data_IF_910534823517
#
_entry.id   IF_910534823517
#
_cell.length_a   1.000
_cell.length_b   1.000
_cell.length_c   1.000
_cell.angle_alpha   90.00
_cell.angle_beta   90.00
_cell.angle_gamma   90.00
#
_symmetry.space_group_name_H-M   'P 1'
#
loop_
_entity.id
_entity.type
_entity.pdbx_description
1 polymer ?
#
# COMPACT_ATOMS: atom_id res chain seq x y z
N UNK A 1 0.13 -0.55 13.04
CA UNK A 1 -0.88 0.66 12.17
C UNK A 1 -0.87 -0.45 10.97
N UNK A 2 -2.61 -0.90 10.96
CA UNK A 2 -3.21 -1.69 10.06
C UNK A 2 -3.30 -0.72 8.56
N UNK A 3 -1.98 -0.73 7.50
CA UNK A 3 -2.94 0.06 6.09
C UNK A 3 -2.84 -1.31 5.51
N UNK A 4 -4.16 -2.02 5.01
CA UNK A 4 -4.46 -3.10 5.03
C UNK A 4 -6.02 -2.76 4.01
N UNK A 5 -5.44 -1.42 3.20
CA UNK A 5 -6.14 -0.64 2.05
C UNK A 5 -6.45 -1.84 0.80
N UNK A 6 -7.55 -2.81 1.34
CA UNK A 6 -7.87 -3.61 -0.18
C UNK A 6 -8.66 -2.59 -0.76
N UNK A 7 -8.02 -2.14 -2.09
CA UNK A 7 -8.75 -1.24 -2.74
C UNK A 7 -8.65 -2.20 -4.24
N UNK A 8 -8.54 -3.45 -4.19
CA UNK A 8 -9.10 -4.03 -5.51
C UNK A 8 -10.22 -4.69 -5.62
N UNK A 9 -11.13 -4.32 -5.30
CA UNK A 9 -12.54 -4.47 -4.92
C UNK A 9 -13.49 -3.40 -5.97
N UNK A 10 -13.11 -3.90 -7.06
CA UNK A 10 -13.83 -4.27 -8.51
C UNK A 10 -14.77 -4.89 -8.42
N UNK A 11 -16.32 -5.03 -7.85
CA UNK A 11 -17.18 -6.26 -7.51
C UNK A 11 -18.06 -5.19 -8.44
N UNK A 12 -18.08 -6.60 -10.38
CA UNK A 12 -18.51 -6.50 -11.17
C UNK A 12 -18.70 -7.87 -11.81
N UNK A 13 -20.05 -8.51 -11.25
CA UNK A 13 -20.51 -9.45 -11.96
C UNK A 13 -21.00 -11.13 -10.87
N UNK A 14 -21.92 -11.48 -11.35
CA UNK A 14 -22.35 -12.45 -10.89
C UNK A 14 -21.67 -13.47 -10.40
N UNK A 15 -21.56 -14.52 -9.20
CA UNK A 15 -21.41 -15.79 -8.91
C UNK A 15 -20.00 -16.49 -9.66
N UNK A 16 -18.83 -15.78 -8.96
CA UNK A 16 -18.06 -16.47 -8.22
C UNK A 16 -17.88 -15.21 -7.64
N UNK A 17 -17.49 -15.51 -5.95
CA UNK A 17 -17.61 -14.53 -5.08
C UNK A 17 -16.16 -14.34 -5.43
N UNK A 18 -16.19 -12.86 -5.16
CA UNK A 18 -14.91 -11.53 -5.51
C UNK A 18 -14.14 -12.41 -4.33
N UNK A 19 -13.53 -12.92 -4.20
CA UNK A 19 -12.46 -14.18 -2.98
C UNK A 19 -11.68 -12.15 -2.80
N UNK A 20 -12.06 -11.86 -1.18
CA UNK A 20 -10.89 -10.99 -1.07
C UNK A 20 -9.42 -11.44 -0.50
N UNK A 21 -9.42 -12.90 -1.40
CA UNK A 21 -8.08 -13.54 -0.80
C UNK A 21 -6.90 -13.03 -1.36
N UNK A 22 -6.99 -12.32 -2.45
CA UNK A 22 -5.63 -12.23 -3.20
C UNK A 22 -4.43 -11.72 -2.21
N UNK A 23 -4.80 -10.96 -1.37
CA UNK A 23 -3.94 -10.30 -0.57
C UNK A 23 -3.66 -11.24 0.52
N UNK A 24 -4.29 -11.91 1.30
CA UNK A 24 -4.33 -13.04 2.27
C UNK A 24 -3.24 -13.99 2.21
N UNK A 25 -3.49 -14.11 0.98
CA UNK A 25 -2.65 -15.35 -0.02
C UNK A 25 -1.16 -15.84 0.64
N UNK A 26 -0.65 -14.81 -0.18
CA UNK A 26 1.11 -14.76 0.23
C UNK A 26 1.42 -14.84 1.95
N UNK A 27 0.91 -13.93 2.86
CA UNK A 27 1.05 -14.33 4.22
C UNK A 27 0.14 -15.33 4.65
N UNK A 28 -0.83 -16.19 3.91
CA UNK A 28 -0.84 -17.15 5.18
C UNK A 28 -0.66 -18.30 5.38
N UNK A 29 0.27 -18.46 4.96
CA UNK A 29 1.70 -19.73 4.43
C UNK A 29 2.57 -19.14 5.40
N UNK A 30 2.87 -17.55 4.73
CA UNK A 30 3.94 -17.31 6.35
C UNK A 30 3.91 -17.12 7.22
N UNK A 31 2.54 -16.83 7.82
CA UNK A 31 1.52 -16.88 9.16
C UNK A 31 1.60 -17.74 9.91
N UNK A 32 0.89 -18.86 8.65
CA UNK A 32 1.34 -20.38 9.37
C UNK A 32 2.48 -20.57 10.02
N UNK A 33 3.30 -20.67 9.03
CA UNK A 33 5.35 -21.27 9.14
C UNK A 33 5.95 -20.10 10.82
N UNK A 34 5.01 -19.39 10.66
CA UNK A 34 5.96 -18.45 12.00
C UNK A 34 4.78 -18.67 13.18
N UNK A 35 4.20 -19.92 12.88
CA UNK A 35 3.17 -19.85 14.19
C UNK A 35 2.25 -19.00 14.86
N UNK A 36 1.42 -18.18 13.75
CA UNK A 36 1.01 -16.95 14.34
C UNK A 36 -0.83 -17.08 13.89
N UNK A 37 -1.08 -18.63 13.73
CA UNK A 37 -2.62 -18.65 13.28
C UNK A 37 -3.32 -18.54 14.22
N UNK A 38 -2.55 -18.38 15.55
CA UNK A 38 -3.91 -18.06 16.57
C UNK A 38 -3.80 -16.52 17.14
N UNK A 39 -3.03 -15.98 16.65
CA UNK A 39 -3.26 -14.39 16.73
C UNK A 39 -3.88 -13.63 15.72
N UNK A 40 -4.29 -13.97 14.57
CA UNK A 40 -5.09 -13.80 13.78
C UNK A 40 -6.62 -13.30 14.19
N UNK A 41 -6.92 -12.14 13.91
CA UNK A 41 -8.02 -11.21 14.26
C UNK A 41 -8.16 -11.19 12.79
N UNK A 42 -9.68 -11.81 12.12
CA UNK A 42 -10.02 -11.74 11.05
C UNK A 42 -11.00 -10.74 11.24
N UNK A 43 -11.51 -10.15 10.09
CA UNK A 43 -12.72 -9.83 9.49
C UNK A 43 -13.59 -9.99 8.92
N UNK A 44 -14.37 -10.84 9.27
CA UNK A 44 -15.80 -11.08 7.84
C UNK A 44 -16.34 -10.39 6.65
N UNK A 45 -16.65 -10.95 5.96
CA UNK A 45 -17.07 -10.60 4.75
C UNK A 45 -18.40 -9.94 5.14
N UNK A 46 -19.42 -10.24 5.91
CA UNK A 46 -20.28 -9.45 6.87
C UNK A 46 -20.42 -8.67 7.58
N UNK A 47 -19.28 -8.29 8.22
CA UNK A 47 -19.09 -7.32 9.18
C UNK A 47 -19.03 -5.87 8.51
N UNK A 48 -19.63 -5.00 9.12
CA UNK A 48 -19.57 -3.27 8.97
C UNK A 48 -18.30 -2.61 8.36
N UNK A 49 -17.06 -2.75 9.15
CA UNK A 49 -15.93 -2.81 8.01
C UNK A 49 -15.56 -3.75 7.31
N UNK A 50 -15.94 -4.85 6.38
CA UNK A 50 -15.80 -5.25 5.57
C UNK A 50 -16.68 -4.50 4.38
N UNK A 51 -17.98 -3.94 4.82
CA UNK A 51 -18.90 -3.76 3.24
C UNK A 51 -18.76 -2.22 3.44
N UNK A 52 -18.55 -1.40 4.75
CA UNK A 52 -18.95 -0.27 4.27
C UNK A 52 -17.60 0.85 4.16
N UNK A 53 -17.20 1.33 3.10
CA UNK A 53 -16.22 2.29 2.88
C UNK A 53 -17.33 3.68 2.83
N UNK A 54 -16.32 4.77 2.99
CA UNK A 54 -16.88 5.90 2.83
C UNK A 54 -15.96 7.19 1.98
N UNK A 55 -16.63 8.18 1.42
CA UNK A 55 -15.98 8.96 0.68
C UNK A 55 -16.62 10.69 1.32
N UNK A 56 -15.76 11.41 2.26
CA UNK A 56 -16.49 12.48 3.21
C UNK A 56 -16.00 13.64 1.68
N UNK A 57 -17.08 13.95 1.10
CA UNK A 57 -17.49 14.89 0.63
C UNK A 57 -18.71 15.77 0.46
N UNK A 58 -18.01 17.37 0.63
CA UNK A 58 -19.30 18.71 0.91
C UNK A 58 -19.50 19.11 2.28
N UNK A 59 -18.60 18.47 2.83
CA UNK A 59 -18.94 17.94 4.72
C UNK A 59 -19.90 16.95 4.98
N UNK A 60 -20.14 15.70 4.06
CA UNK A 60 -20.75 14.79 4.08
C UNK A 60 -19.82 13.34 3.86
N UNK A 61 -20.23 12.30 4.92
CA UNK A 61 -20.13 11.06 4.42
C UNK A 61 -20.67 9.93 3.68
N UNK A 62 -20.31 10.39 2.57
CA UNK A 62 -21.14 8.84 1.50
C UNK A 62 -20.37 7.84 1.55
N UNK A 63 -21.68 6.74 1.54
CA UNK A 63 -21.40 5.23 1.62
C UNK A 63 -21.18 4.84 0.36
N UNK A 64 -19.03 4.41 -0.50
CA UNK A 64 -19.36 3.54 -1.33
C UNK A 64 -20.42 2.91 -1.41
N UNK A 65 -21.38 2.74 -3.55
CA UNK A 65 -21.92 1.33 -3.26
C UNK A 65 -21.52 0.13 -3.35
N UNK A 66 -21.80 -1.35 -2.66
CA UNK A 66 -21.41 -2.33 -2.21
C UNK A 66 -22.74 -2.93 -3.43
N UNK A 67 -22.09 -3.81 -4.36
CA UNK A 67 -22.79 -5.31 -4.92
C UNK A 67 -23.67 -4.61 -6.03
N UNK A 68 -24.02 -5.54 -6.73
CA UNK A 68 -24.61 -4.57 -8.48
C UNK A 68 -25.69 -4.01 -8.01
N UNK A 69 -26.48 -3.99 -6.67
CA UNK A 69 -27.51 -3.18 -6.53
C UNK A 69 -27.02 -1.95 -6.25
N UNK A 70 -26.29 -2.20 -5.42
CA UNK A 70 -25.42 -0.31 -5.61
C UNK A 70 -25.39 0.32 -6.51
N UNK A 71 -24.59 -0.54 -7.24
CA UNK A 71 -24.23 0.50 -8.55
C UNK A 71 -25.49 0.61 -9.72
N UNK A 72 -26.46 0.25 -9.34
CA UNK A 72 -27.67 0.61 -10.72
C UNK A 72 -28.45 1.59 -9.41
N UNK A 73 -28.11 1.87 -8.57
CA UNK A 73 -29.43 3.39 -7.63
C UNK A 73 -27.59 4.51 -7.78
N UNK A 74 -28.68 6.37 -7.80
CA UNK A 74 -27.94 6.54 -7.64
C UNK A 74 -27.02 6.83 -6.51
N UNK A 75 -25.94 7.08 -6.53
CA UNK A 75 -24.95 6.55 -5.17
C UNK A 75 -24.07 8.10 -5.22
N UNK A 76 -24.39 9.19 -4.30
CA UNK A 76 -24.15 10.54 -4.04
C UNK A 76 -22.70 10.01 -3.30
N UNK A 77 -21.40 10.81 -3.71
CA UNK A 77 -21.33 11.78 -4.71
C UNK A 77 -21.67 12.27 -5.99
N UNK A 78 -21.65 10.73 -6.52
CA UNK A 78 -20.99 10.54 -7.83
C UNK A 78 -23.08 11.34 -8.64
N UNK A 79 -22.94 12.36 -9.66
CA UNK A 79 -24.40 12.17 -10.20
C UNK A 79 -25.31 11.51 -10.91
N UNK A 80 -24.77 10.43 -10.99
CA UNK A 80 -25.05 9.22 -11.83
C UNK A 80 -24.78 7.96 -11.17
N UNK A 81 -25.62 6.56 -11.43
CA UNK A 81 -25.62 5.83 -10.99
C UNK A 81 -24.16 5.17 -11.44
N UNK A 82 -23.23 4.71 -10.96
CA UNK A 82 -22.05 4.31 -11.42
C UNK A 82 -21.76 3.29 -12.52
N UNK A 83 -23.17 2.40 -12.58
CA UNK A 83 -23.51 1.54 -13.69
C UNK A 83 -23.81 2.10 -15.07
N UNK A 84 -23.70 3.84 -14.64
CA UNK A 84 -23.12 4.07 -16.10
C UNK A 84 -21.90 4.10 -16.81
N UNK A 85 -20.95 4.48 -15.75
CA UNK A 85 -19.58 4.90 -15.62
C UNK A 85 -19.30 3.37 -16.00
N UNK A 86 -20.05 2.43 -15.75
CA UNK A 86 -19.24 0.60 -16.74
C UNK A 86 -19.51 0.89 -17.74
N UNK A 87 -21.19 0.72 -17.97
CA UNK A 87 -21.31 0.93 -19.36
C UNK A 87 -20.87 2.07 -20.28
N UNK A 88 -20.16 2.68 -20.23
CA UNK A 88 -19.23 3.97 -21.15
C UNK A 88 -18.08 3.53 -21.25
N UNK A 89 -17.65 3.06 -19.86
CA UNK A 89 -16.20 1.80 -20.14
C UNK A 89 -16.10 0.87 -21.31
N UNK A 90 -16.67 0.15 -21.35
CA UNK A 90 -16.92 -0.93 -22.40
C UNK A 90 -17.07 -0.38 -23.85
N UNK A 91 -17.69 0.98 -24.36
CA UNK A 91 -17.88 1.39 -25.47
C UNK A 91 -16.47 2.43 -25.63
N UNK A 92 -15.30 2.49 -24.55
CA UNK A 92 -14.10 3.30 -25.16
C UNK A 92 -12.90 2.58 -25.74
N UNK A 93 -12.81 3.30 -26.67
CA UNK A 93 -11.58 2.66 -27.48
C UNK A 93 -10.44 2.41 -26.24
N UNK A 94 -9.31 1.08 -26.28
CA UNK A 94 -7.95 1.06 -25.61
C UNK A 94 -6.99 2.01 -25.79
N UNK A 95 -6.44 2.43 -24.95
CA UNK A 95 -5.14 3.47 -24.91
C UNK A 95 -4.30 2.98 -25.85
N UNK A 96 -3.80 4.38 -26.44
CA UNK A 96 -2.54 3.41 -27.49
C UNK A 96 -1.07 4.04 -26.51
N UNK A 97 -1.32 4.77 -25.41
CA UNK A 97 0.11 4.85 -24.95
C UNK A 97 0.47 3.29 -23.85
N UNK A 98 2.02 3.83 -24.19
CA UNK A 98 2.22 2.73 -23.52
C UNK A 98 2.46 2.45 -21.45
N UNK A 99 2.03 4.07 -21.39
CA UNK A 99 1.31 4.33 -19.70
C UNK A 99 0.88 5.81 -20.01
N UNK A 100 0.07 6.05 -18.88
CA UNK A 100 -0.64 7.29 -18.23
C UNK A 100 -1.28 7.52 -17.13
N UNK A 101 -1.07 8.57 -16.75
CA UNK A 101 -1.62 8.95 -15.35
C UNK A 101 -2.87 7.90 -14.82
N UNK A 102 -2.83 7.80 -13.95
CA UNK A 102 -4.39 7.55 -13.12
C UNK A 102 -5.34 8.03 -13.39
N UNK A 103 -5.40 9.42 -13.07
CA UNK A 103 -6.52 10.32 -13.53
C UNK A 103 -6.97 10.32 -14.87
N UNK A 104 -5.93 10.27 -15.80
CA UNK A 104 -6.01 10.67 -17.38
C UNK A 104 -6.81 9.11 -17.72
N UNK A 105 -6.19 7.88 -17.17
CA UNK A 105 -6.79 6.66 -17.28
C UNK A 105 -8.24 6.56 -16.86
N UNK A 106 -8.48 7.26 -15.56
CA UNK A 106 -10.23 7.16 -15.27
C UNK A 106 -11.06 7.88 -15.76
N UNK A 107 -10.14 8.97 -15.96
CA UNK A 107 -11.62 10.27 -16.26
C UNK A 107 -11.84 9.81 -18.03
N UNK A 108 -11.10 9.16 -18.94
CA UNK A 108 -10.79 8.70 -20.03
C UNK A 108 -12.07 7.68 -20.19
N UNK A 109 -11.71 6.63 -19.16
CA UNK A 109 -12.50 5.35 -19.34
C UNK A 109 -14.21 5.43 -18.19
N UNK A 110 -13.73 5.93 -17.08
CA UNK A 110 -14.64 5.84 -16.21
C UNK A 110 -15.44 7.10 -16.50
N UNK A 111 -15.01 8.32 -16.63
CA UNK A 111 -15.39 9.73 -16.67
C UNK A 111 -14.69 10.57 -15.41
N UNK A 112 -14.91 11.77 -15.46
CA UNK A 112 -14.76 12.85 -14.67
C UNK A 112 -14.54 12.62 -13.30
N UNK A 113 -16.11 12.40 -12.59
CA UNK A 113 -16.24 12.30 -11.36
C UNK A 113 -15.73 10.97 -10.90
N UNK A 114 -15.40 9.70 -11.47
CA UNK A 114 -14.87 8.96 -11.00
C UNK A 114 -13.37 9.14 -10.63
N UNK A 115 -12.71 9.62 -11.43
CA UNK A 115 -11.54 10.41 -11.79
C UNK A 115 -10.73 11.05 -10.52
N UNK A 116 -11.48 12.59 -10.27
CA UNK A 116 -11.68 13.66 -9.29
C UNK A 116 -11.90 13.08 -7.93
N UNK A 117 -13.12 12.22 -8.00
CA UNK A 117 -13.06 11.82 -6.49
C UNK A 117 -12.68 9.85 -6.09
N UNK A 118 -12.94 8.92 -7.13
CA UNK A 118 -12.83 8.00 -6.16
C UNK A 118 -11.06 7.15 -6.56
N UNK A 119 -10.59 7.72 -7.82
CA UNK A 119 -9.57 7.68 -7.79
C UNK A 119 -8.08 8.62 -7.31
N UNK A 120 -8.83 9.83 -7.83
CA UNK A 120 -7.88 10.47 -6.31
C UNK A 120 -7.91 10.34 -4.91
N UNK A 121 -8.88 10.16 -4.52
CA UNK A 121 -9.01 9.98 -3.02
C UNK A 121 -8.25 8.09 -2.77
N UNK A 122 -8.17 7.45 -3.90
CA UNK A 122 -7.83 6.14 -3.75
C UNK A 122 -6.63 6.51 -3.98
N UNK A 123 -5.72 7.00 -4.76
CA UNK A 123 -4.57 7.04 -4.89
C UNK A 123 -3.75 8.08 -3.66
N UNK A 124 -4.70 8.92 -3.07
CA UNK A 124 -4.13 9.74 -1.60
C UNK A 124 -4.33 8.74 -0.57
N UNK A 125 -5.28 7.47 -0.52
CA UNK A 125 -5.03 6.67 0.56
C UNK A 125 -4.30 5.26 0.47
N UNK A 126 -3.93 5.01 -0.60
CA UNK A 126 -2.61 3.98 -1.16
C UNK A 126 -1.17 4.37 -1.35
N UNK A 127 -1.65 5.55 -2.14
CA UNK A 127 0.53 6.09 -1.98
C UNK A 127 0.45 7.33 -1.51
N UNK A 128 -0.50 8.22 -1.07
CA UNK A 128 -0.35 9.46 -0.12
C UNK A 128 0.26 10.10 -1.67
N UNK A 129 -0.42 9.72 -2.65
CA UNK A 129 0.05 10.65 -3.65
C UNK A 129 -0.76 11.07 -4.67
N UNK A 130 -0.66 12.16 -5.38
CA UNK A 130 -1.30 12.77 -6.79
C UNK A 130 -1.82 12.17 -7.97
N UNK A 131 -3.24 11.78 -8.22
CA UNK A 131 -3.64 10.53 -9.04
C UNK A 131 -2.85 11.20 -10.70
N UNK A 132 -2.37 12.72 -10.59
CA UNK A 132 -2.15 13.27 -11.91
C UNK A 132 -1.20 13.24 -12.08
N UNK A 133 0.00 12.42 -11.84
CA UNK A 133 1.10 12.31 -11.48
C UNK A 133 1.16 11.24 -11.67
N UNK A 134 0.90 9.95 -10.57
CA UNK A 134 1.15 8.37 -10.62
C UNK A 134 0.50 7.70 -11.84
N UNK A 135 1.32 6.86 -11.84
CA UNK A 135 1.83 5.71 -13.62
C UNK A 135 0.16 4.90 -13.06
N UNK A 136 -0.72 4.37 -14.16
CA UNK A 136 -1.75 3.69 -14.27
C UNK A 136 -1.05 2.26 -13.96
N UNK A 137 -0.40 2.13 -14.76
CA UNK A 137 0.89 0.90 -15.39
C UNK A 137 1.74 0.10 -14.17
N UNK A 138 1.87 1.33 -13.43
CA UNK A 138 3.31 0.83 -12.31
C UNK A 138 1.98 1.01 -10.68
N UNK A 139 0.91 1.55 -10.34
CA UNK A 139 0.27 1.84 -9.28
C UNK A 139 -0.75 0.90 -9.32
N UNK A 140 -1.62 0.29 -10.67
CA UNK A 140 -2.77 -0.30 -10.57
C UNK A 140 -2.68 -1.59 -11.68
N UNK A 141 -1.39 -2.46 -11.70
CA UNK A 141 -1.27 -2.77 -13.10
C UNK A 141 -2.53 -4.09 -13.50
N UNK A 142 -3.19 -4.55 -12.36
CA UNK A 142 -4.37 -5.24 -12.78
C UNK A 142 -5.70 -4.60 -13.99
N UNK A 143 -5.45 -3.22 -13.73
CA UNK A 143 -6.82 -2.28 -14.07
C UNK A 143 -6.13 -2.04 -15.59
N UNK A 144 -4.56 -1.53 -16.23
CA UNK A 144 -3.74 -1.90 -16.99
C UNK A 144 -4.09 -2.95 -18.14
N UNK A 145 -3.58 -3.73 -17.35
CA UNK A 145 -3.74 -5.19 -18.22
C UNK A 145 -5.17 -5.43 -18.23
N UNK A 146 -5.88 -5.48 -17.88
CA UNK A 146 -7.60 -5.51 -18.56
C UNK A 146 -7.69 -5.37 -19.12
N UNK A 147 -7.65 -3.52 -19.45
CA UNK A 147 -7.65 -2.90 -20.56
C UNK A 147 -6.78 -3.17 -21.85
N UNK A 148 -5.52 -3.98 -21.62
CA UNK A 148 -4.30 -3.70 -22.80
C UNK A 148 -5.02 -5.23 -23.33
N UNK A 149 -5.43 -6.34 -22.43
CA UNK A 149 -5.91 -7.66 -23.24
C UNK A 149 -7.41 -7.73 -23.17
N UNK A 150 -8.15 -7.27 -22.84
CA UNK A 150 -9.57 -7.46 -23.10
C UNK A 150 -10.33 -6.27 -23.51
N UNK A 151 -9.78 -4.87 -23.87
CA UNK A 151 -10.31 -3.35 -24.44
C UNK A 151 -10.87 -3.53 -23.04
N UNK A 152 -11.37 -3.83 -22.20
CA UNK A 152 -12.00 -3.06 -20.74
C UNK A 152 -11.68 -3.72 -19.81
N UNK A 153 -11.90 -2.58 -18.57
CA UNK A 153 -11.66 -3.08 -17.18
C UNK A 153 -12.04 -3.64 -16.93
N UNK A 154 -13.39 -4.10 -16.50
CA UNK A 154 -15.15 -4.50 -16.45
C UNK A 154 -14.54 -5.96 -17.17
N UNK A 155 -14.15 -5.75 -18.80
CA UNK A 155 -14.42 -7.34 -18.65
C UNK A 155 -12.97 -8.52 -18.63
N UNK A 156 -12.19 -7.40 -18.39
CA UNK A 156 -11.11 -7.85 -18.50
C UNK A 156 -10.58 -8.75 -16.48
N UNK A 157 -11.76 -7.77 -15.65
CA UNK A 157 -11.87 -8.42 -14.36
C UNK A 157 -12.59 -9.08 -14.18
N UNK A 158 -13.25 -9.21 -14.91
CA UNK A 158 -14.67 -10.63 -15.22
C UNK A 158 -13.64 -11.83 -15.61
N UNK A 159 -13.15 -11.67 -16.31
CA UNK A 159 -12.29 -13.30 -17.23
C UNK A 159 -10.94 -13.32 -16.03
N UNK A 160 -10.78 -12.54 -15.17
CA UNK A 160 -9.75 -13.16 -14.33
C UNK A 160 -7.84 -12.42 -14.39
N UNK A 161 -8.27 -11.26 -15.38
CA UNK A 161 -7.08 -10.55 -15.53
C UNK A 161 -6.19 -9.88 -14.08
N UNK A 162 -4.90 -10.57 -14.07
CA UNK A 162 -4.44 -10.03 -12.86
C UNK A 162 -4.46 -11.45 -12.12
N UNK A 163 -4.74 -12.56 -12.10
CA UNK A 163 -4.83 -13.75 -10.81
C UNK A 163 -3.81 -14.49 -11.12
N UNK A 164 -2.85 -14.43 -10.05
CA UNK A 164 -2.10 -15.04 -9.91
C UNK A 164 -2.42 -16.82 -9.62
N UNK A 165 -1.34 -17.61 -9.39
CA UNK A 165 -1.22 -18.96 -8.59
C UNK A 165 -1.37 -18.94 -7.40
N UNK A 166 -2.52 -19.71 -6.64
CA UNK A 166 -2.66 -19.28 -5.34
C UNK A 166 -2.02 -20.20 -4.32
N UNK A 167 -0.81 -19.75 -3.02
CA UNK A 167 -0.53 -21.23 -2.27
C UNK A 167 -1.66 -21.84 -1.57
N UNK A 168 -1.78 -22.72 -0.83
CA UNK A 168 -2.78 -23.71 -0.49
C UNK A 168 -2.29 -24.11 0.97
N UNK A 169 -2.80 -23.22 2.17
CA UNK A 169 -2.36 -23.21 3.70
C UNK A 169 -3.65 -23.75 4.44
N UNK A 170 -3.35 -24.36 5.24
CA UNK A 170 -4.83 -24.57 6.30
C UNK A 170 -5.36 -23.10 6.89
N UNK A 171 -4.86 -22.20 6.85
CA UNK A 171 -5.33 -20.82 7.30
C UNK A 171 -6.11 -19.98 5.67
N UNK A 172 -5.42 -20.28 5.06
CA UNK A 172 -6.08 -19.92 3.87
C UNK A 172 -7.72 -20.60 3.41
N UNK A 173 -7.32 -22.00 3.48
CA UNK A 173 -8.63 -22.66 3.43
C UNK A 173 -9.99 -21.97 4.11
N UNK A 174 -9.59 -21.72 5.53
CA UNK A 174 -10.67 -21.51 6.81
C UNK A 174 -10.88 -19.64 6.33
N UNK A 175 -9.54 -18.66 5.54
CA UNK A 175 -9.83 -17.64 5.47
C UNK A 175 -11.44 -17.55 4.59
N UNK A 176 -10.86 -18.51 3.04
CA UNK A 176 -12.08 -18.42 2.05
C UNK A 176 -13.62 -19.08 2.77
N UNK A 177 -13.27 -20.56 3.67
CA UNK A 177 -14.71 -20.54 4.08
C UNK A 177 -15.20 -19.79 5.05
N UNK A 178 -14.78 -19.10 5.68
CA UNK A 178 -15.08 -18.24 6.63
C UNK A 178 -15.38 -16.36 6.13
N UNK A 179 -15.12 -16.31 4.54
CA UNK A 179 -15.14 -15.60 3.94
C UNK A 179 -14.19 -13.99 4.29
N UNK A 180 -13.29 -14.19 5.22
CA UNK A 180 -12.43 -12.74 5.51
C UNK A 180 -12.00 -11.99 4.10
N UNK A 181 -12.48 -10.92 4.65
CA UNK A 181 -12.40 -9.57 4.12
C UNK A 181 -11.02 -8.69 4.61
N UNK A 182 -10.48 -8.98 5.60
CA UNK A 182 -9.34 -8.21 6.01
C UNK A 182 -8.79 -8.69 7.44
N UNK A 183 -7.94 -8.59 7.83
CA UNK A 183 -7.39 -9.29 9.14
C UNK A 183 -5.93 -8.59 10.10
N UNK A 184 -5.61 -8.44 11.13
CA UNK A 184 -4.86 -8.07 12.05
C UNK A 184 -4.39 -8.96 12.72
N UNK A 185 -3.30 -9.03 13.73
CA UNK A 185 -2.79 -9.79 14.63
C UNK A 185 -3.21 -9.23 15.81
N UNK A 186 -3.08 -9.58 16.87
CA UNK A 186 -4.29 -9.43 18.28
C UNK A 186 -3.31 -8.58 19.28
N UNK A 187 -1.64 -8.74 18.58
CA UNK A 187 -0.55 -7.50 18.83
C UNK A 187 -0.20 -6.82 18.33
N UNK A 188 -0.73 -6.17 17.42
CA UNK A 188 -0.42 -5.90 16.02
C UNK A 188 0.38 -6.61 14.78
N UNK A 189 -0.06 -5.64 13.81
CA UNK A 189 1.02 -5.99 12.63
C UNK A 189 2.91 -6.11 12.77
N UNK A 190 2.79 -5.89 14.08
CA UNK A 190 4.69 -5.50 14.47
C UNK A 190 4.93 -7.12 14.42
N UNK A 191 3.83 -8.28 15.37
CA UNK A 191 3.99 -9.48 15.80
C UNK A 191 5.03 -10.01 13.92
N UNK A 192 4.58 -9.72 13.11
CA UNK A 192 4.93 -10.23 11.86
C UNK A 192 7.05 -10.62 11.75
N UNK A 193 7.41 -9.04 11.76
CA UNK A 193 8.50 -9.15 12.01
C UNK A 193 9.32 -9.35 13.04
N UNK A 194 8.46 -9.70 14.16
CA UNK A 194 9.09 -9.83 15.60
C UNK A 194 9.27 -11.61 15.23
N UNK A 195 8.77 -12.30 15.03
CA UNK A 195 7.82 -13.37 14.83
C UNK A 195 9.42 -13.86 13.64
N UNK A 196 9.24 -13.50 12.58
CA UNK A 196 10.47 -13.48 11.32
C UNK A 196 11.55 -13.67 12.31
N UNK A 197 12.05 -12.47 12.69
CA UNK A 197 13.20 -12.39 13.06
C UNK A 197 13.49 -13.47 14.14
N UNK A 198 13.12 -13.68 15.19
CA UNK A 198 12.88 -15.17 15.63
C UNK A 198 13.15 -16.52 15.11
N UNK A 199 12.10 -16.48 13.83
CA UNK A 199 12.51 -17.61 13.13
C UNK A 199 14.26 -17.66 12.47
N UNK A 200 13.94 -16.78 12.13
CA UNK A 200 15.94 -16.15 11.34
C UNK A 200 16.86 -16.58 12.39
N UNK A 201 16.68 -16.08 13.77
CA UNK A 201 17.76 -15.89 14.58
C UNK A 201 17.84 -17.67 15.03
N UNK A 202 16.81 -18.45 15.06
CA UNK A 202 16.71 -20.03 15.86
C UNK A 202 17.52 -20.48 14.97
N UNK A 203 17.56 -20.10 13.27
CA UNK A 203 18.02 -21.30 12.04
C UNK A 203 19.93 -20.65 11.44
N UNK A 204 20.15 -19.66 13.00
CA UNK A 204 21.23 -19.32 12.38
C UNK A 204 21.65 -18.18 11.39
N UNK A 205 20.52 -17.59 11.36
CA UNK A 205 20.86 -16.54 10.81
C UNK A 205 21.46 -15.24 11.46
N UNK A 206 22.16 -14.46 10.79
CA UNK A 206 22.66 -13.42 11.65
C UNK A 206 21.89 -11.75 11.86
N UNK A 207 21.03 -11.86 12.35
CA UNK A 207 20.42 -10.37 12.14
C UNK A 207 20.77 -9.25 12.78
N UNK A 208 21.64 -8.20 12.12
CA UNK A 208 23.02 -7.26 12.43
C UNK A 208 22.01 -5.97 12.39
N UNK A 209 21.49 -5.77 13.70
CA UNK A 209 20.43 -4.35 14.29
C UNK A 209 21.69 -3.27 14.76
N UNK A 210 20.86 -2.06 14.64
CA UNK A 210 21.54 -0.69 15.17
C UNK A 210 23.28 -0.40 14.27
N UNK A 211 23.22 -1.31 12.92
CA UNK A 211 24.26 -1.26 12.62
C UNK A 211 24.06 -0.56 10.75
N UNK A 212 23.91 0.84 10.74
CA UNK A 212 23.52 1.34 9.01
C UNK A 212 24.97 0.63 8.14
N UNK A 213 24.35 0.53 7.36
CA UNK A 213 25.09 0.53 5.98
C UNK A 213 25.66 1.52 5.63
N UNK A 214 27.04 1.94 5.15
CA UNK A 214 27.66 3.52 4.61
C UNK A 214 28.00 3.17 3.39
N UNK A 215 28.37 2.02 2.99
CA UNK A 215 28.89 1.72 1.63
C UNK A 215 28.73 0.47 0.67
N UNK A 216 28.67 0.29 -0.18
CA UNK A 216 28.47 -0.58 -1.20
C UNK A 216 29.91 -0.56 -1.85
N UNK A 217 31.20 -1.78 -2.11
CA UNK A 217 32.21 -1.77 -3.14
C UNK A 217 32.14 -3.34 -3.52
N UNK A 218 32.19 -3.47 -4.62
CA UNK A 218 32.81 -4.77 -5.85
C UNK A 218 34.03 -5.15 -5.66
N UNK A 219 34.39 -6.09 -4.93
CA UNK A 219 35.58 -6.22 -4.74
C UNK A 219 36.10 -7.17 -6.04
N UNK A 220 37.43 -7.47 -6.37
CA UNK A 220 38.46 -7.73 -7.71
C UNK A 220 37.76 -9.22 -8.37
N UNK A 221 37.52 -9.58 -7.12
CA UNK A 221 37.13 -11.01 -6.95
C UNK A 221 35.49 -11.70 -7.47
N UNK A 222 34.69 -10.07 -7.36
CA UNK A 222 33.47 -10.21 -7.73
C UNK A 222 32.37 -10.35 -6.81
N UNK A 223 32.80 -10.40 -5.41
CA UNK A 223 32.19 -10.68 -4.04
C UNK A 223 32.00 -8.75 -3.59
N UNK A 224 30.80 -8.94 -2.89
CA UNK A 224 30.53 -7.48 -2.58
C UNK A 224 31.40 -7.20 -0.98
N UNK A 225 31.98 -5.98 -0.99
CA UNK A 225 31.96 -5.77 0.62
C UNK A 225 30.82 -4.30 1.22
N UNK A 226 30.57 -5.10 2.11
CA UNK A 226 29.10 -4.32 3.24
C UNK A 226 30.26 -3.34 3.81
N UNK A 227 29.60 -1.99 3.78
CA UNK A 227 30.53 -1.29 4.94
C UNK A 227 29.52 -1.00 6.17
N UNK A 228 29.93 -1.42 7.33
CA UNK A 228 29.01 -1.13 8.32
C UNK A 228 29.86 0.14 9.66
N UNK A 229 29.82 1.32 8.99
CA UNK A 229 30.56 2.43 9.84
C UNK A 229 32.14 1.63 10.10
N UNK A 230 33.14 1.48 11.19
CA UNK A 230 33.88 0.86 11.01
C UNK A 230 34.60 -0.43 10.61
N UNK A 231 33.65 -1.62 10.17
CA UNK A 231 33.56 -2.37 10.08
C UNK A 231 33.02 -2.96 8.93
N UNK A 232 33.46 -4.19 8.14
CA UNK A 232 33.15 -4.58 6.86
C UNK A 232 32.91 -5.87 6.73
N UNK A 233 31.75 -5.79 6.50
CA UNK A 233 31.34 -7.84 5.67
C UNK A 233 31.19 -8.08 4.09
N UNK A 234 31.53 -9.30 3.53
CA UNK A 234 31.64 -9.64 2.62
C UNK A 234 30.73 -10.60 2.13
N UNK A 235 30.39 -10.48 0.72
CA UNK A 235 29.01 -11.24 0.85
C UNK A 235 28.78 -11.39 -0.56
N UNK A 236 28.72 -12.71 -0.87
CA UNK A 236 28.80 -13.12 -2.78
C UNK A 236 27.44 -12.24 -3.72
N UNK A 237 26.42 -12.42 -2.63
CA UNK A 237 25.37 -11.68 -3.19
C UNK A 237 25.02 -10.55 -2.11
N UNK A 238 24.04 -9.67 -2.78
CA UNK A 238 23.26 -8.68 -1.96
C UNK A 238 21.86 -8.34 -2.44
N UNK A 239 20.98 -8.42 -1.53
CA UNK A 239 19.50 -8.43 -2.05
C UNK A 239 19.22 -6.82 -0.98
N UNK A 240 19.00 -6.00 -2.19
CA UNK A 240 19.15 -4.95 -1.46
C UNK A 240 17.25 -4.61 -1.17
N UNK A 241 16.95 -4.17 0.03
CA UNK A 241 15.89 -3.91 0.64
C UNK A 241 15.15 -2.58 1.06
N UNK A 242 16.12 -2.05 0.49
CA UNK A 242 16.35 -0.29 1.73
C UNK A 242 15.60 0.09 0.82
N UNK A 243 15.30 1.90 0.73
CA UNK A 243 14.76 2.25 -0.21
C UNK A 243 15.58 2.74 -1.44
N UNK A 244 15.04 3.16 -2.64
CA UNK A 244 15.61 3.23 -3.96
C UNK A 244 16.73 4.19 -3.52
N UNK A 245 16.11 5.21 -3.06
CA UNK A 245 16.97 6.41 -2.99
C UNK A 245 18.42 6.42 -1.52
N UNK A 246 18.25 5.62 -1.21
CA UNK A 246 19.03 4.75 -0.02
C UNK A 246 20.09 4.27 -0.80
N UNK A 247 19.75 3.27 -1.26
CA UNK A 247 20.72 2.72 -2.72
C UNK A 247 21.52 3.13 -3.14
N UNK A 248 20.75 4.38 -4.13
CA UNK A 248 21.76 5.04 -4.93
C UNK A 248 22.98 5.84 -4.45
N UNK A 249 22.60 6.20 -2.97
CA UNK A 249 23.92 6.67 -2.34
C UNK A 249 24.99 5.86 -1.73
N UNK A 250 24.56 4.68 -1.94
CA UNK A 250 25.70 3.18 -1.08
C UNK A 250 26.29 2.73 -2.41
N UNK A 251 25.75 2.84 -3.77
CA UNK A 251 26.24 2.51 -4.64
C UNK A 251 27.61 2.75 -5.14
N UNK A 252 28.66 1.84 -5.56
CA UNK A 252 30.31 2.15 -5.99
C UNK A 252 29.86 3.40 -7.62
N UNK A 253 30.46 4.12 -8.01
CA UNK A 253 30.91 5.04 -8.60
C UNK A 253 30.60 4.05 -10.32
N UNK A 254 31.32 3.10 -10.21
CA UNK A 254 31.11 2.23 -11.34
C UNK A 254 29.43 1.87 -11.79
N UNK A 255 28.57 1.68 -10.33
CA UNK A 255 26.91 2.05 -10.93
C UNK A 255 26.50 3.15 -10.81
N UNK A 256 27.18 4.15 -11.73
CA UNK A 256 26.64 5.31 -11.39
C UNK A 256 25.35 5.36 -12.14
N UNK A 257 25.29 4.54 -13.43
CA UNK A 257 23.45 4.62 -14.27
C UNK A 257 22.56 3.49 -13.58
N UNK A 258 22.87 3.04 -12.74
CA UNK A 258 22.11 2.63 -11.84
C UNK A 258 21.95 3.17 -10.68
N UNK A 259 22.43 3.84 -10.13
CA UNK A 259 22.50 5.09 -8.80
C UNK A 259 21.57 5.79 -9.31
N UNK A 260 21.41 6.31 -11.00
CA UNK A 260 20.93 7.70 -11.46
C UNK A 260 19.78 7.38 -11.17
N UNK A 261 19.43 6.39 -11.91
CA UNK A 261 17.73 5.76 -12.55
C UNK A 261 16.80 5.48 -10.68
N UNK A 262 17.79 5.00 -9.97
CA UNK A 262 17.10 4.76 -8.29
C UNK A 262 17.02 6.01 -7.72
N UNK A 263 18.17 6.69 -8.00
CA UNK A 263 17.68 8.65 -7.16
C UNK A 263 16.41 9.07 -7.71
N UNK A 264 15.74 8.39 -9.12
CA UNK A 264 14.59 9.07 -9.64
C UNK A 264 13.46 8.73 -8.82
N UNK A 265 13.30 7.41 -7.60
CA UNK A 265 12.14 6.72 -7.80
C UNK A 265 11.99 7.66 -6.10
N UNK A 266 11.19 8.76 -5.94
CA UNK A 266 10.97 9.52 -5.00
C UNK A 266 10.11 8.51 -4.12
N UNK A 267 10.20 9.37 -2.95
CA UNK A 267 9.12 9.25 -1.68
C UNK A 267 8.46 9.60 -0.91
N UNK A 268 7.49 10.22 -0.54
CA UNK A 268 6.56 10.79 0.22
C UNK A 268 6.41 10.59 1.49
N UNK A 269 6.29 11.84 2.40
CA UNK A 269 6.49 11.24 4.28
C UNK A 269 4.67 11.54 3.77
N UNK A 270 4.07 10.58 5.56
CA UNK A 270 3.09 10.69 5.72
C UNK A 270 3.33 11.09 7.29
N UNK A 271 2.11 11.71 7.74
CA UNK A 271 1.72 11.72 9.92
C UNK A 271 0.71 10.62 9.50
N UNK A 272 1.41 9.88 10.97
CA UNK A 272 -0.05 9.13 11.44
C UNK A 272 -0.44 9.77 12.69
N UNK A 273 -1.54 9.75 13.01
CA UNK A 273 -2.22 10.72 14.13
C UNK A 273 -3.24 9.13 14.74
N UNK A 274 -2.83 8.53 15.49
CA UNK A 274 -4.21 7.50 16.47
C UNK A 274 -4.58 8.39 17.31
N UNK A 275 -5.82 8.64 17.64
CA UNK A 275 -6.78 9.07 18.44
C UNK A 275 -7.37 8.15 19.23
N UNK A 276 -7.96 8.15 20.73
CA UNK A 276 -8.37 7.53 21.70
C UNK A 276 -9.73 8.02 22.09
N UNK A 277 -10.45 8.11 21.93
CA UNK A 277 -11.95 9.16 22.73
C UNK A 277 -12.60 7.87 24.17
N UNK A 278 -12.73 8.19 24.93
CA UNK A 278 -13.47 7.59 26.19
C UNK A 278 -14.95 7.61 25.85
N UNK A 279 -15.59 6.76 25.95
CA UNK A 279 -17.03 7.33 25.76
C UNK A 279 -18.00 7.67 24.31
N UNK A 280 -16.91 7.91 23.65
CA UNK A 280 -17.44 8.70 22.26
C UNK A 280 -18.27 7.10 21.03
N UNK A 281 -18.92 7.67 20.25
CA UNK A 281 -19.11 6.97 19.35
C UNK A 281 -18.81 7.81 17.51
N UNK A 282 -18.82 6.62 17.17
CA UNK A 282 -18.85 7.04 15.22
C UNK A 282 -20.09 6.78 15.00
N UNK A 283 -20.37 8.27 14.06
CA UNK A 283 -21.83 8.25 13.24
C UNK A 283 -22.06 7.35 12.25
N UNK A 284 -21.45 6.60 12.28
CA UNK A 284 -21.35 5.43 11.09
C UNK A 284 -20.46 4.27 11.49
N UNK A 285 -20.92 3.15 10.55
CA UNK A 285 -20.13 1.61 11.14
C UNK A 285 -19.42 1.32 9.31
N UNK A 286 -17.88 1.31 10.08
CA UNK A 286 -17.11 1.18 8.34
C UNK A 286 -15.64 0.90 8.72
N UNK A 287 -15.37 0.73 7.64
CA UNK A 287 -13.59 0.59 7.94
C UNK A 287 -13.04 1.79 8.01
N UNK A 288 -13.53 3.20 7.12
CA UNK A 288 -13.25 4.22 7.29
C UNK A 288 -13.51 5.07 6.46
N UNK A 289 -12.90 6.11 6.10
CA UNK A 289 -13.06 7.37 4.95
C UNK A 289 -11.83 8.13 4.33
N UNK A 290 -12.15 7.98 2.93
CA UNK A 290 -11.47 8.99 2.25
C UNK A 290 -11.65 10.02 1.94
N UNK A 291 -10.60 11.05 1.51
CA UNK A 291 -11.10 12.38 1.52
C UNK A 291 -10.06 12.96 0.14
N UNK A 292 -11.30 13.46 -1.02
CA UNK A 292 -10.28 13.96 -2.06
C UNK A 292 -9.46 15.13 -1.90
N UNK A 293 -8.37 15.27 -2.99
CA UNK A 293 -7.80 16.67 -2.56
C UNK A 293 -8.15 17.83 -2.93
N UNK A 294 -9.73 17.77 -3.51
CA UNK A 294 -10.17 18.82 -3.30
C UNK A 294 -11.49 19.40 -2.22
N UNK A 295 -11.46 18.48 -1.10
CA UNK A 295 -11.77 18.75 0.32
C UNK A 295 -11.62 19.05 0.98
N UNK A 296 -9.98 18.26 1.49
CA UNK A 296 -8.95 18.49 2.14
C UNK A 296 -7.53 18.55 1.93
N UNK A 297 -6.95 19.28 1.30
CA UNK A 297 -5.12 18.85 0.93
C UNK A 297 -4.23 18.40 2.02
N UNK A 298 -4.51 18.11 3.12
CA UNK A 298 -3.91 17.34 4.56
C UNK A 298 -4.23 16.45 4.89
N UNK A 299 -5.75 15.76 4.88
CA UNK A 299 -6.00 14.61 5.28
C UNK A 299 -6.55 13.71 4.41
N UNK A 300 -5.62 12.82 3.98
CA UNK A 300 -5.79 11.25 2.91
C UNK A 300 -6.90 10.81 3.39
N UNK A 301 -7.54 10.05 4.85
CA UNK A 301 -8.52 9.59 5.21
C UNK A 301 -8.05 9.20 6.65
N UNK A 302 -9.45 8.69 7.41
CA UNK A 302 -9.51 7.96 8.67
C UNK A 302 -10.12 7.10 8.76
N UNK A 303 -9.11 6.48 9.38
CA UNK A 303 -9.89 4.29 9.44
C UNK A 303 -10.38 4.63 11.07
N UNK A 304 -11.37 3.82 11.30
CA UNK A 304 -12.57 3.44 12.33
C UNK A 304 -11.43 2.21 12.93
N UNK A 305 -10.50 2.32 13.57
CA UNK A 305 -10.05 0.76 14.26
C UNK A 305 -10.45 -0.01 15.20
N UNK A 306 -11.66 0.60 16.21
CA UNK A 306 -12.43 -0.14 16.75
C UNK A 306 -13.37 -0.66 16.07
N UNK A 307 -13.77 -0.45 15.00
CA UNK A 307 -15.10 -0.79 14.62
C UNK A 307 -14.43 -2.17 13.49
N UNK A 308 -12.84 -2.39 13.01
CA UNK A 308 -12.54 -3.15 12.56
C UNK A 308 -11.53 -4.42 13.37
N UNK A 309 -11.22 -3.91 14.56
CA UNK A 309 -10.39 -5.03 15.17
C UNK A 309 -11.16 -4.18 16.85
N UNK A 310 -11.83 -3.90 17.57
CA UNK A 310 -12.05 -3.68 19.02
C UNK A 310 -11.17 -4.59 20.53
N UNK A 311 -11.05 -6.12 19.53
CA UNK A 311 -9.86 -6.77 20.65
C UNK A 311 -8.93 -5.80 21.16
N UNK A 312 -8.15 -4.52 19.83
CA UNK A 312 -7.15 -3.81 19.97
C UNK A 312 -7.41 -2.56 21.07
N UNK A 313 -8.83 -2.17 21.82
CA UNK A 313 -9.14 -1.27 22.34
C UNK A 313 -8.00 -0.83 23.79
N UNK A 314 -7.92 -2.14 24.34
CA UNK A 314 -7.32 -1.96 25.08
C UNK A 314 -8.22 -2.39 26.45
N UNK A 315 -7.69 -1.75 27.58
CA UNK A 315 -8.74 -1.93 28.93
C UNK A 315 -8.38 -0.28 30.08
N UNK A 316 -9.42 0.37 30.24
CA UNK A 316 -10.78 0.23 29.91
C UNK A 316 -11.11 0.31 28.37
N UNK A 317 -11.73 -0.12 27.35
CA UNK A 317 -11.75 0.12 25.92
C UNK A 317 -12.41 1.35 25.65
N UNK A 318 -11.38 2.33 24.62
CA UNK A 318 -12.02 3.61 23.75
C UNK A 318 -12.32 3.59 22.54
N UNK A 319 -12.68 4.43 21.95
CA UNK A 319 -12.42 4.27 20.74
C UNK A 319 -11.70 5.04 19.74
N UNK A 320 -11.24 4.34 19.13
CA UNK A 320 -9.81 4.67 18.25
C UNK A 320 -10.06 4.94 17.14
N UNK A 321 -9.44 5.92 16.53
CA UNK A 321 -9.68 6.44 14.76
C UNK A 321 -8.19 6.96 14.32
N UNK A 322 -7.27 6.48 13.27
CA UNK A 322 -6.53 6.96 12.87
C UNK A 322 -6.63 7.90 11.92
N UNK A 323 -5.80 8.85 11.84
CA UNK A 323 -6.21 9.97 11.12
C UNK A 323 -4.48 9.80 10.29
N UNK A 324 -4.42 9.91 8.85
CA UNK A 324 -3.47 10.05 8.38
C UNK A 324 -3.39 11.21 7.25
N UNK A 325 -2.63 11.86 7.38
CA UNK A 325 -1.65 13.43 7.00
C UNK A 325 -1.10 13.24 5.70
N UNK A 326 -1.07 13.97 4.70
CA UNK A 326 -0.10 13.84 3.94
C UNK A 326 -0.51 14.56 2.69
N UNK A 327 0.02 13.87 1.40
CA UNK A 327 -0.62 14.77 -0.02
C UNK A 327 0.57 16.41 0.21
N UNK A 328 0.07 17.00 -0.73
CA UNK A 328 0.42 18.09 -1.22
C UNK A 328 0.59 19.02 -0.12
N UNK A 329 0.12 19.06 1.04
CA UNK A 329 0.18 20.13 2.11
C UNK A 329 1.32 19.88 2.27
N UNK A 330 1.54 18.22 3.05
CA UNK A 330 3.03 18.00 3.81
C UNK A 330 4.28 18.39 2.94
N UNK A 331 4.07 18.06 1.98
CA UNK A 331 5.20 18.22 0.60
C UNK A 331 5.48 20.13 1.09
N UNK A 332 4.22 20.81 0.83
CA UNK A 332 4.27 22.06 1.05
C UNK A 332 5.33 23.06 2.19
N UNK A 333 4.54 21.95 3.53
CA UNK A 333 5.31 22.64 4.67
C UNK A 333 6.70 21.63 4.94
N UNK A 334 7.43 20.96 4.08
CA UNK A 334 8.43 20.95 3.77
C UNK A 334 9.61 21.78 2.70
N UNK A 335 8.79 21.81 2.01
CA UNK A 335 9.26 22.67 0.93
C UNK A 335 9.66 24.00 1.66
N UNK A 336 8.73 24.66 2.49
CA UNK A 336 8.96 25.69 3.44
C UNK A 336 9.71 25.95 4.12
N UNK A 337 10.82 24.58 4.27
CA UNK A 337 11.51 24.26 5.93
C UNK A 337 10.48 24.60 7.25
N UNK A 338 9.10 24.76 7.45
CA UNK A 338 8.20 24.77 8.09
C UNK A 338 8.86 23.78 9.33
N UNK A 339 8.47 23.61 10.67
CA UNK A 339 8.80 23.21 11.58
C UNK A 339 7.56 21.81 11.37
N UNK A 340 8.20 21.03 11.34
CA UNK A 340 6.83 19.39 11.60
C UNK A 340 6.78 19.07 13.15
N UNK A 341 6.48 19.97 13.92
CA UNK A 341 5.84 19.48 14.83
C UNK A 341 4.88 18.64 15.53
N UNK A 342 4.94 17.90 16.57
CA UNK A 342 4.49 17.01 16.65
C UNK A 342 2.21 17.92 17.33
N UNK A 343 2.21 18.58 17.99
CA UNK A 343 1.30 19.55 17.70
C UNK A 343 0.54 20.11 16.87
N UNK A 344 1.43 20.09 15.69
CA UNK A 344 1.31 21.24 14.40
C UNK A 344 0.03 19.44 13.70
N UNK A 345 0.42 18.16 13.85
CA UNK A 345 -0.42 16.99 13.65
C UNK A 345 -1.40 16.46 14.31
N UNK A 346 -1.14 16.69 15.57
CA UNK A 346 -1.98 16.64 16.53
C UNK A 346 -3.70 17.46 16.54
N UNK A 347 -3.49 18.60 16.30
CA UNK A 347 -4.20 20.12 16.48
C UNK A 347 -4.82 19.27 14.95
N UNK A 348 -4.22 19.32 13.66
CA UNK A 348 -4.90 18.85 12.57
C UNK A 348 -5.76 17.63 12.48
N UNK A 349 -5.24 16.67 13.00
CA UNK A 349 -6.00 15.09 13.05
C UNK A 349 -7.46 15.47 14.04
N UNK A 350 -6.95 16.32 15.17
CA UNK A 350 -8.35 16.59 15.94
C UNK A 350 -9.41 17.24 15.41
N UNK A 351 -8.61 18.60 14.64
CA UNK A 351 -9.86 19.65 14.18
C UNK A 351 -10.90 18.58 12.39
N UNK A 352 -9.49 17.43 12.25
CA UNK A 352 -10.08 16.59 11.29
C UNK A 352 -11.53 15.36 11.87
N UNK A 353 -11.17 15.00 12.92
CA UNK A 353 -11.82 14.47 13.72
C UNK A 353 -13.20 14.92 14.42
N UNK A 354 -13.36 16.20 14.63
CA UNK A 354 -14.15 16.71 15.38
C UNK A 354 -15.21 17.22 14.04
N UNK A 355 -14.53 17.52 13.01
CA UNK A 355 -15.25 18.11 11.57
C UNK A 355 -15.84 16.98 10.69
N UNK A 356 -15.02 15.70 10.44
CA UNK A 356 -16.09 14.88 9.64
C UNK A 356 -15.92 13.73 10.52
N UNK A 357 -16.41 13.29 12.00
CA UNK A 357 -16.50 12.47 12.64
C UNK A 357 -18.04 13.16 13.74
N UNK A 358 -17.59 14.37 13.96
CA UNK A 358 -18.18 14.68 15.40
C UNK A 358 -17.58 14.84 16.30
N UNK A 359 -16.09 14.37 16.44
CA UNK A 359 -15.67 14.14 17.98
C UNK A 359 -15.26 14.80 18.54
N UNK A 360 -15.95 16.35 18.63
CA UNK A 360 -15.52 17.44 19.53
C UNK A 360 -14.97 17.76 20.88
N UNK A 361 -15.18 16.51 21.54
CA UNK A 361 -14.03 16.54 22.44
C UNK A 361 -12.87 15.88 22.85
N UNK A 362 -12.00 16.29 23.65
CA UNK A 362 -10.76 16.36 23.19
C UNK A 362 -10.28 14.91 23.64
N UNK A 363 -9.18 13.97 22.68
CA UNK A 363 -9.03 12.65 22.65
C UNK A 363 -8.10 12.05 24.06
N UNK A 364 -8.62 11.26 24.50
CA UNK A 364 -7.74 10.69 26.44
C UNK A 364 -6.62 10.80 25.84
N UNK A 365 -5.73 9.78 24.79
CA UNK A 365 -4.89 9.89 24.19
C UNK A 365 -4.45 9.78 23.18
N UNK A 366 -3.84 10.98 22.29
CA UNK A 366 -3.33 10.60 21.11
C UNK A 366 -1.72 10.61 20.75
N UNK A 367 -0.92 9.91 19.83
CA UNK A 367 -0.27 9.43 19.38
C UNK A 367 0.33 9.58 18.26
N UNK A 368 1.41 10.37 18.00
CA UNK A 368 1.51 11.01 16.64
C UNK A 368 3.17 10.29 15.95
N UNK A 369 3.12 10.06 14.62
CA UNK A 369 4.26 8.91 14.18
C UNK A 369 4.24 9.78 12.46
N UNK A 370 5.49 10.72 12.54
CA UNK A 370 6.23 11.22 11.02
C UNK A 370 6.98 10.21 10.67
N UNK A 371 6.33 9.51 9.80
CA UNK A 371 6.80 8.36 8.77
C UNK A 371 7.10 9.29 7.33
N UNK A 372 9.20 9.89 7.37
CA UNK A 372 9.47 10.44 6.56
C UNK A 372 10.20 9.76 5.19
N UNK A 373 9.21 10.34 4.07
CA UNK A 373 10.05 9.76 2.49
C UNK A 373 9.59 7.87 2.60
N UNK A 374 8.35 7.61 3.12
CA UNK A 374 8.45 6.34 3.38
C UNK A 374 7.63 5.45 2.71
N UNK A 375 6.65 6.25 1.47
CA UNK A 375 5.78 6.03 0.18
C UNK A 375 6.34 5.88 -0.64
N UNK A 376 7.17 5.23 -1.77
CA UNK A 376 7.47 5.61 -2.87
C UNK A 376 6.88 5.78 -3.81
N UNK A 377 6.93 6.95 -4.61
CA UNK A 377 5.78 7.39 -6.02
C UNK A 377 6.08 6.94 -7.06
N UNK A 378 5.28 5.88 -7.97
CA UNK A 378 5.30 5.43 -9.06
C UNK A 378 5.16 6.34 -10.12
N UNK A 379 5.89 7.29 -10.37
CA UNK A 379 5.10 8.60 -11.52
C UNK A 379 5.21 7.55 -13.25
N UNK A 380 4.78 8.65 -13.75
CA UNK A 380 4.77 8.15 -14.96
C UNK A 380 6.62 7.81 -15.50
N UNK A 381 6.69 6.77 -16.40
CA UNK A 381 8.00 5.97 -16.61
C UNK A 381 8.62 5.08 -15.51
N UNK A 382 7.71 4.69 -13.93
CA UNK A 382 8.79 4.14 -13.63
C UNK A 382 8.77 2.62 -14.30
N UNK A 383 7.87 2.45 -14.39
CA UNK A 383 8.02 0.90 -14.54
C UNK A 383 9.60 0.72 -16.20
N UNK A 384 10.07 2.05 -16.89
CA UNK A 384 11.07 2.17 -17.58
C UNK A 384 12.44 2.22 -16.78
N UNK A 385 12.46 2.67 -15.61
CA UNK A 385 13.28 2.71 -14.90
C UNK A 385 13.74 1.55 -13.83
N UNK A 386 12.94 1.02 -13.39
CA UNK A 386 12.84 -0.92 -13.16
C UNK A 386 13.76 -1.65 -14.55
N UNK A 387 13.50 -1.52 -15.42
CA UNK A 387 13.70 -2.43 -17.04
C UNK A 387 15.03 -1.85 -17.05
N UNK A 388 15.59 -0.15 -16.93
CA UNK A 388 16.86 0.28 -16.92
C UNK A 388 17.76 -0.34 -16.13
N UNK A 389 17.46 -0.57 -14.85
CA UNK A 389 17.99 -1.14 -13.51
C UNK A 389 18.17 -2.53 -13.79
N UNK A 390 17.44 -3.33 -14.34
CA UNK A 390 17.22 -4.34 -14.56
C UNK A 390 18.46 -5.44 -15.62
N UNK A 391 18.36 -4.42 -17.05
CA UNK A 391 18.97 -4.62 -17.66
C UNK A 391 20.64 -3.99 -17.30
N UNK A 392 20.58 -3.34 -16.48
CA UNK A 392 22.32 -2.70 -16.07
C UNK A 392 22.83 -3.91 -15.19
N UNK A 393 22.01 -3.99 -14.62
CA UNK A 393 22.53 -5.35 -13.57
C UNK A 393 22.64 -6.70 -14.14
N UNK A 394 21.95 -6.77 -15.02
CA UNK A 394 22.06 -8.32 -15.93
C UNK A 394 23.35 -8.11 -17.05
N UNK A 395 23.69 -6.66 -17.69
CA UNK A 395 24.66 -6.49 -18.28
C UNK A 395 25.95 -6.25 -17.77
N UNK A 396 25.95 -5.64 -16.35
CA UNK A 396 27.45 -5.60 -15.82
C UNK A 396 27.29 -7.18 -14.99
N UNK A 397 26.61 -8.39 -15.26
CA UNK A 397 26.73 -9.71 -14.34
C UNK A 397 26.63 -9.20 -12.37
N UNK A 398 26.37 -8.05 -12.04
CA UNK A 398 26.20 -7.71 -10.74
C UNK A 398 25.35 -8.53 -9.97
N UNK A 399 26.28 -9.37 -8.76
CA UNK A 399 25.52 -10.34 -7.37
C UNK A 399 24.55 -9.36 -6.76
N UNK A 400 23.54 -8.32 -7.44
CA UNK A 400 22.25 -7.25 -6.73
C UNK A 400 21.28 -7.87 -7.01
N UNK A 401 20.56 -8.00 -6.02
CA UNK A 401 18.97 -7.65 -6.03
C UNK A 401 18.29 -6.81 -5.66
N UNK A 402 17.26 -6.45 -6.35
CA UNK A 402 16.36 -5.34 -5.91
C UNK A 402 15.03 -5.58 -5.27
N UNK A 403 14.58 -5.50 -3.81
CA UNK A 403 13.39 -5.86 -3.06
C UNK A 403 12.68 -4.68 -2.56
N UNK A 404 11.85 -4.79 -2.31
CA UNK A 404 10.64 -4.03 -1.21
C UNK A 404 9.91 -2.98 -1.95
N UNK A 405 9.63 -2.16 -1.94
CA UNK A 405 8.23 -1.24 -1.99
C UNK A 405 8.91 -0.26 -3.14
N UNK A 406 9.65 0.04 -3.31
CA UNK A 406 10.13 0.92 -4.16
C UNK A 406 10.36 0.62 -5.64
N UNK A 407 10.19 -0.45 -6.20
CA UNK A 407 9.74 -1.36 -7.34
C UNK A 407 8.77 -1.68 -7.49
N UNK A 408 7.98 -2.37 -6.91
CA UNK A 408 6.98 -3.16 -7.82
C UNK A 408 5.12 -3.56 -7.33
N UNK A 409 5.73 -2.84 -5.75
CA UNK A 409 4.02 -2.34 -5.12
C UNK A 409 4.64 -2.24 -3.71
N UNK A 410 3.50 -1.46 -3.21
CA UNK A 410 4.27 -0.76 -1.97
C UNK A 410 2.91 -1.09 -0.75
N UNK A 411 2.30 -2.33 -1.10
CA UNK A 411 2.07 -2.79 0.34
C UNK A 411 2.99 -3.89 0.52
N UNK A 412 2.20 -4.10 1.96
CA UNK A 412 3.29 -5.46 2.71
C UNK A 412 3.17 -6.50 1.62
N UNK A 413 2.20 -7.29 1.65
CA UNK A 413 1.97 -8.21 0.60
C UNK A 413 3.12 -8.35 -0.57
N UNK A 414 3.42 -7.19 -1.03
CA UNK A 414 3.54 -6.84 -2.46
C UNK A 414 5.40 -6.66 -1.71
N UNK A 415 5.49 -6.46 -0.82
CA UNK A 415 7.12 -6.87 -0.01
C UNK A 415 7.37 -7.96 -0.14
N UNK A 416 6.90 -8.65 0.63
CA UNK A 416 6.82 -10.30 0.92
C UNK A 416 6.90 -10.79 -0.18
N UNK A 417 6.23 -10.53 -1.28
CA UNK A 417 6.41 -11.34 -2.41
C UNK A 417 7.96 -10.82 -3.36
N UNK A 418 7.86 -9.70 -3.17
CA UNK A 418 9.61 -8.64 -3.52
C UNK A 418 10.32 -9.98 -2.95
N UNK A 419 10.08 -10.24 -1.57
CA UNK A 419 11.73 -10.94 -0.88
C UNK A 419 11.82 -11.72 -1.56
N UNK A 420 10.59 -12.99 -1.62
CA UNK A 420 10.41 -14.08 -2.00
C UNK A 420 10.72 -14.24 -3.12
N UNK A 421 11.12 -13.40 -4.32
CA UNK A 421 11.42 -13.32 -5.51
C UNK A 421 13.22 -13.26 -5.47
N UNK A 422 13.18 -11.98 -4.91
CA UNK A 422 14.29 -11.73 -5.16
C UNK A 422 15.49 -12.82 -4.36
N UNK A 423 15.10 -13.81 -3.00
CA UNK A 423 15.73 -14.84 -3.08
C UNK A 423 15.94 -15.78 -4.11
N UNK A 424 14.62 -15.95 -4.78
CA UNK A 424 15.21 -17.10 -5.75
C UNK A 424 15.53 -16.71 -6.87
N UNK A 425 15.46 -15.45 -7.12
CA UNK A 425 16.33 -15.06 -8.38
C UNK A 425 18.16 -14.85 -8.11
N UNK A 426 18.42 -14.92 -6.72
CA UNK A 426 19.94 -14.99 -6.36
C UNK A 426 20.32 -16.31 -6.13
N UNK A 427 19.79 -16.96 -5.79
CA UNK A 427 19.57 -18.88 -5.91
C UNK A 427 19.91 -19.28 -7.21
N UNK A 428 19.21 -18.37 -8.47
CA UNK A 428 19.37 -19.58 -10.01
C UNK A 428 20.76 -18.12 -10.23
N UNK A 429 20.94 -17.26 -9.75
CA UNK A 429 22.28 -16.70 -10.11
C UNK A 429 23.30 -17.48 -9.73
N UNK A 430 23.51 -18.39 -8.84
CA UNK A 430 25.06 -19.07 -8.55
C UNK A 430 25.26 -19.94 -10.15
N UNK A 431 26.39 -20.25 -10.07
CA UNK A 431 26.94 -21.03 -11.57
C UNK A 431 26.80 -22.14 -10.61
N UNK A 432 26.33 -23.42 -10.99
CA UNK A 432 26.74 -24.54 -10.93
C UNK A 432 27.94 -25.15 -10.30
N UNK A 433 28.49 -24.87 -9.22
CA UNK A 433 29.74 -25.55 -9.04
C UNK A 433 29.66 -27.10 -9.20
#
# INVERSE_FOLDING_TARGET
MVLSLNLDRGEFGRREPWEPGHYLWARGEQVSELGLDSEVLPVKGDHPAAQNRFLYVGGVLYALPTGLRGLLRPSPPFSKPLFWAGLRELTKPRGKEADETVHSFAQRRLGPEVASLAMDSLCRGVFAGNSRELSIRSCFPSLFQAEQTHRSILLGLLLGAGRSPQPDSALIRQARAERWSQWSLRGGMEMLPQALDTYLTSRGVSVLRGQPVSGLSLQTDGRWKVSLGDSSLEADHVISAVPASVLSELLPAEAAPLAHALKTITAVSVAVVNLQYRGARLPVQGFGHLVPSSEDPAVLGIVYDSVAFPEQDGSPPGLRVTVMLGGSWLQMLEASGSVLSQELFQEQAQAAAATQLGLKEPPSHCLVHLHKNCIPQYMLGHWQKLESASQFLAAQRLPLTLAGASYEGVAVNDCIESGRQAAVRALSTEPNS
#
